data_IF_673973833428
#
_entry.id   IF_673973833428
#
_cell.length_a   1.000
_cell.length_b   1.000
_cell.length_c   1.000
_cell.angle_alpha   90.00
_cell.angle_beta   90.00
_cell.angle_gamma   90.00
#
_symmetry.space_group_name_H-M   'P 1'
#
loop_
_entity.id
_entity.type
_entity.pdbx_description
1 polymer ?
#
# COMPACT_ATOMS: atom_id res chain seq x y z
N UNK A 1 11.72 -17.41 2.03
CA UNK A 1 12.42 -16.90 0.54
C UNK A 1 11.36 -16.33 -0.52
N UNK A 2 11.13 -15.65 -1.18
CA UNK A 2 9.83 -15.09 -1.82
C UNK A 2 10.33 -15.74 -3.47
N UNK A 3 8.88 -16.29 -3.65
CA UNK A 3 9.51 -16.60 -5.06
C UNK A 3 9.10 -15.47 -6.40
N UNK A 4 10.32 -15.37 -7.09
CA UNK A 4 10.56 -14.20 -7.80
C UNK A 4 9.54 -14.07 -8.62
N UNK A 5 9.30 -15.32 -9.05
CA UNK A 5 7.80 -15.81 -10.04
C UNK A 5 6.41 -15.02 -9.55
N UNK A 6 6.28 -15.04 -8.65
CA UNK A 6 4.95 -14.94 -7.58
C UNK A 6 5.13 -13.32 -7.26
N UNK A 7 6.43 -12.74 -6.62
CA UNK A 7 6.41 -11.45 -6.53
C UNK A 7 7.32 -10.44 -7.44
N UNK A 8 6.63 -10.38 -8.42
CA UNK A 8 7.44 -9.70 -9.77
C UNK A 8 7.91 -8.07 -9.12
N UNK A 9 6.97 -7.24 -8.32
CA UNK A 9 7.07 -5.98 -7.81
C UNK A 9 7.07 -5.86 -6.26
N UNK A 10 7.68 -6.13 -5.09
CA UNK A 10 7.29 -5.81 -4.02
C UNK A 10 7.85 -4.36 -3.32
N UNK A 11 7.30 -3.69 -2.52
CA UNK A 11 8.11 -2.53 -1.48
C UNK A 11 9.01 -2.69 -0.56
N UNK A 12 8.85 -4.46 -0.07
CA UNK A 12 9.65 -5.03 1.05
C UNK A 12 10.39 -6.35 0.34
N UNK A 13 11.46 -5.66 0.24
CA UNK A 13 12.73 -6.52 -0.33
C UNK A 13 12.94 -7.67 0.69
N UNK A 14 13.04 -7.46 1.96
CA UNK A 14 13.94 -8.18 2.98
C UNK A 14 12.43 -9.30 3.60
N UNK A 15 11.11 -9.00 3.80
CA UNK A 15 9.93 -9.15 4.15
C UNK A 15 9.80 -8.88 5.95
N UNK A 16 10.53 -7.62 6.43
CA UNK A 16 10.60 -7.18 7.88
C UNK A 16 9.66 -6.66 8.46
N UNK A 17 8.83 -6.32 7.96
CA UNK A 17 7.22 -5.07 7.85
C UNK A 17 6.57 -5.61 9.03
N UNK A 18 5.51 -6.81 8.75
CA UNK A 18 5.14 -7.49 9.91
C UNK A 18 5.72 -8.18 10.69
N UNK A 19 6.89 -8.17 11.01
CA UNK A 19 7.76 -8.61 12.45
C UNK A 19 8.15 -7.35 12.89
N UNK A 20 8.58 -6.45 12.42
CA UNK A 20 8.50 -4.75 12.80
C UNK A 20 7.83 -4.74 13.67
N UNK A 21 6.19 -4.42 13.53
CA UNK A 21 5.00 -4.58 13.49
C UNK A 21 5.18 -5.04 15.43
N UNK A 22 5.42 -6.64 15.01
CA UNK A 22 5.23 -7.34 16.08
C UNK A 22 5.94 -7.12 17.17
N UNK A 23 7.74 -6.94 17.03
CA UNK A 23 8.22 -6.36 18.19
C UNK A 23 7.74 -5.23 19.02
N UNK A 24 7.24 -3.95 18.10
CA UNK A 24 6.54 -2.31 18.50
C UNK A 24 5.20 -3.03 19.23
N UNK A 25 4.99 -4.03 19.17
CA UNK A 25 3.98 -4.29 19.96
C UNK A 25 3.47 -5.11 21.31
N UNK A 26 3.19 -4.59 22.06
CA UNK A 26 2.48 -4.93 23.66
C UNK A 26 1.62 -6.58 23.18
N UNK A 27 1.00 -6.18 22.26
CA UNK A 27 0.32 -7.73 22.15
C UNK A 27 -0.14 -7.50 20.51
N UNK A 28 -0.14 -8.56 20.04
CA UNK A 28 0.21 -9.13 18.47
C UNK A 28 -0.13 -10.52 18.26
N UNK A 29 -1.56 -10.64 17.14
CA UNK A 29 -2.41 -11.50 17.23
C UNK A 29 -2.17 -12.04 15.64
N UNK A 30 -2.02 -13.12 15.38
CA UNK A 30 -1.81 -13.74 13.55
C UNK A 30 -3.07 -15.38 13.44
N UNK A 31 -3.90 -15.04 12.85
CA UNK A 31 -4.44 -16.29 12.43
C UNK A 31 -4.59 -16.57 11.05
N UNK A 32 -4.17 -17.32 10.56
CA UNK A 32 -3.55 -17.92 9.09
C UNK A 32 -5.42 -18.80 9.10
N UNK A 33 -6.14 -18.51 7.88
CA UNK A 33 -6.88 -19.33 7.64
C UNK A 33 -6.78 -20.27 6.27
N UNK A 34 -6.59 -21.52 5.86
CA UNK A 34 -6.08 -22.02 4.65
C UNK A 34 -6.49 -23.25 4.78
N UNK A 35 -7.63 -23.87 3.43
CA UNK A 35 -7.73 -24.82 3.06
C UNK A 35 -8.63 -25.56 4.35
N UNK A 36 -9.93 -24.68 4.45
CA UNK A 36 -10.58 -25.15 6.28
C UNK A 36 -10.07 -26.16 7.04
N UNK A 37 -8.71 -25.40 7.03
CA UNK A 37 -7.85 -25.12 8.89
C UNK A 37 -7.93 -23.75 8.92
N UNK A 38 -7.25 -23.54 10.46
CA UNK A 38 -7.06 -22.17 10.66
C UNK A 38 -5.79 -22.65 12.14
N UNK A 39 -4.40 -21.45 12.06
CA UNK A 39 -3.93 -21.88 13.21
C UNK A 39 -3.85 -20.40 13.42
N UNK A 40 -3.64 -20.10 15.18
CA UNK A 40 -3.39 -18.74 15.70
C UNK A 40 -1.95 -18.85 16.43
N UNK A 41 -1.41 -17.23 16.50
CA UNK A 41 -0.45 -17.41 17.25
C UNK A 41 -0.28 -15.99 17.85
N UNK A 42 -0.29 -15.95 19.38
CA UNK A 42 -0.23 -14.79 19.70
C UNK A 42 1.27 -14.25 20.36
N UNK A 43 1.31 -13.14 20.29
CA UNK A 43 2.71 -12.70 20.96
C UNK A 43 2.59 -11.31 21.57
N UNK A 44 3.90 -10.88 22.29
CA UNK A 44 4.12 -9.90 23.14
C UNK A 44 5.34 -9.57 22.93
N UNK A 45 5.50 -8.15 22.43
CA UNK A 45 6.79 -7.59 22.13
C UNK A 45 7.98 -8.71 21.39
N UNK A 46 7.55 -9.51 20.14
CA UNK A 46 7.94 -10.62 19.29
C UNK A 46 8.26 -11.61 19.68
N UNK A 47 8.09 -12.42 21.27
CA UNK A 47 7.92 -13.36 22.25
C UNK A 47 6.50 -13.77 22.16
N UNK A 48 6.39 -15.32 21.28
CA UNK A 48 5.40 -16.05 21.26
C UNK A 48 4.84 -16.30 22.88
N UNK A 49 3.87 -15.92 23.12
CA UNK A 49 3.33 -15.75 24.33
C UNK A 49 1.57 -17.51 24.42
N UNK A 50 0.98 -17.48 22.90
CA UNK A 50 0.11 -18.42 23.13
C UNK A 50 0.53 -19.31 21.18
N UNK A 51 0.26 -19.97 21.45
CA UNK A 51 0.20 -21.01 20.05
C UNK A 51 -0.86 -22.16 20.16
N UNK A 52 -1.90 -21.77 18.99
CA UNK A 52 -3.05 -22.78 19.19
C UNK A 52 -2.07 -24.03 18.30
N UNK A 53 -2.90 -25.24 18.40
CA UNK A 53 -2.92 -26.47 17.52
C UNK A 53 -4.00 -25.74 16.22
N UNK A 54 -3.34 -26.87 15.74
CA UNK A 54 -4.25 -26.47 13.51
C UNK A 54 -5.69 -27.04 13.93
N UNK A 55 -6.73 -26.39 13.85
CA UNK A 55 -8.01 -25.97 14.15
C UNK A 55 -9.14 -26.27 12.49
N UNK A 56 -10.31 -26.66 12.72
CA UNK A 56 -11.11 -26.49 11.39
C UNK A 56 -11.79 -25.04 11.07
N UNK A 57 -11.89 -25.16 10.41
CA UNK A 57 -12.58 -23.58 10.29
C UNK A 57 -13.71 -23.77 8.92
N UNK A 58 -14.68 -23.06 8.46
CA UNK A 58 -15.55 -22.51 8.21
C UNK A 58 -15.07 -21.20 7.31
N UNK A 59 -14.21 -20.57 7.94
CA UNK A 59 -13.60 -19.33 6.86
C UNK A 59 -12.99 -19.60 5.93
N UNK A 60 -12.80 -18.52 4.70
CA UNK A 60 -12.50 -18.21 3.41
C UNK A 60 -10.79 -18.18 3.74
N UNK A 61 -10.23 -19.06 2.93
CA UNK A 61 -8.46 -18.83 3.17
C UNK A 61 -7.94 -17.31 3.54
N UNK A 62 -7.20 -16.48 4.33
CA UNK A 62 -6.60 -15.40 4.10
C UNK A 62 -5.79 -15.23 5.80
N UNK A 63 -5.78 -14.23 5.93
CA UNK A 63 -5.13 -13.60 7.35
C UNK A 63 -5.45 -12.65 8.02
N UNK A 64 -5.63 -12.45 9.27
CA UNK A 64 -6.03 -12.13 10.29
C UNK A 64 -5.18 -11.35 10.90
N UNK A 65 -4.57 -10.10 11.19
CA UNK A 65 -3.80 -9.66 12.10
C UNK A 65 -4.90 -8.56 12.85
N UNK A 66 -4.27 -8.38 14.31
CA UNK A 66 -4.52 -7.58 15.41
C UNK A 66 -3.38 -7.17 16.32
N UNK A 67 -3.46 -5.94 16.52
CA UNK A 67 -1.88 -5.52 17.23
C UNK A 67 -2.21 -4.61 17.83
N UNK A 68 -1.67 -3.99 18.79
CA UNK A 68 -1.58 -3.35 19.79
C UNK A 68 -0.39 -2.59 20.17
N UNK A 69 0.22 -1.37 19.81
CA UNK A 69 1.29 -0.97 19.55
C UNK A 69 1.89 -0.31 20.99
N UNK A 70 3.31 -0.76 21.27
CA UNK A 70 3.46 -0.53 22.58
C UNK A 70 3.59 0.36 23.33
N UNK A 71 2.73 0.78 24.32
CA UNK A 71 2.83 2.66 24.75
C UNK A 71 3.95 2.96 25.49
N UNK A 72 4.75 2.02 25.99
CA UNK A 72 6.51 2.03 26.32
C UNK A 72 6.87 2.75 25.38
N UNK A 73 7.11 2.48 23.97
CA UNK A 73 7.70 2.98 22.83
C UNK A 73 6.83 4.46 22.13
N UNK A 74 5.58 4.01 22.04
CA UNK A 74 4.41 5.19 21.22
C UNK A 74 4.00 6.04 22.42
N UNK A 75 4.01 5.90 23.63
CA UNK A 75 3.36 6.67 24.24
C UNK A 75 1.77 6.96 23.74
N UNK A 76 1.33 8.20 24.07
CA UNK A 76 0.08 8.59 23.30
C UNK A 76 -0.36 8.84 22.20
N UNK A 77 -0.36 7.43 21.40
CA UNK A 77 -0.47 7.86 19.99
C UNK A 77 -2.37 7.58 19.51
N UNK A 78 -2.38 8.30 18.57
CA UNK A 78 -3.75 8.07 18.14
C UNK A 78 -3.30 8.19 16.26
N UNK A 79 -4.63 7.38 15.77
CA UNK A 79 -4.52 6.90 14.23
C UNK A 79 -5.14 8.14 13.84
N UNK A 80 -4.97 8.72 12.29
CA UNK A 80 -5.37 9.54 12.17
C UNK A 80 -6.21 9.04 10.67
N UNK A 81 -7.22 9.32 10.47
CA UNK A 81 -8.26 8.74 9.05
C UNK A 81 -7.20 9.31 8.12
N UNK A 82 -6.47 10.80 7.97
CA UNK A 82 -7.02 11.14 6.94
C UNK A 82 -5.46 10.83 6.22
N UNK A 83 -4.38 10.63 7.43
CA UNK A 83 -3.49 9.58 6.68
C UNK A 83 -3.19 8.58 6.14
N UNK A 84 -4.15 7.16 7.05
CA UNK A 84 -4.36 6.14 6.37
C UNK A 84 -4.77 6.02 5.17
N UNK A 85 -6.58 7.05 4.91
CA UNK A 85 -7.08 6.94 3.76
C UNK A 85 -5.74 7.32 2.59
N UNK A 86 -5.57 8.46 3.03
CA UNK A 86 -4.22 8.87 1.96
C UNK A 86 -3.02 7.90 1.14
N UNK A 87 -2.85 7.02 2.47
CA UNK A 87 -2.30 5.88 2.06
C UNK A 87 -3.04 4.79 1.07
N UNK A 88 -4.17 4.52 1.72
CA UNK A 88 -4.78 3.37 1.36
C UNK A 88 -5.25 3.83 -0.60
N UNK A 89 -5.42 5.15 -0.48
CA UNK A 89 -5.73 5.73 -1.82
C UNK A 89 -4.86 5.50 -2.78
N UNK A 90 -2.96 5.87 -2.19
CA UNK A 90 -2.03 5.60 -3.18
C UNK A 90 -2.01 4.20 -3.14
N UNK A 91 -2.43 3.19 -2.85
CA UNK A 91 -2.30 1.62 -3.10
C UNK A 91 -3.42 1.37 -3.88
N UNK A 92 -4.46 1.71 -4.02
CA UNK A 92 -5.53 1.16 -5.16
C UNK A 92 -5.37 1.58 -6.22
N UNK A 93 -4.67 3.32 -6.27
CA UNK A 93 -3.85 3.76 -7.66
C UNK A 93 -2.93 2.90 -8.33
N UNK A 94 -1.79 2.18 -7.59
CA UNK A 94 -0.95 1.59 -7.87
C UNK A 94 -1.40 0.20 -8.38
N UNK A 95 -2.56 -0.03 -7.56
CA UNK A 95 -2.86 -1.26 -7.92
C UNK A 95 -4.15 -1.12 -8.05
N UNK A 96 -4.63 -1.74 -9.74
CA UNK A 96 -6.15 -1.45 -10.47
C UNK A 96 -6.64 -2.77 -9.82
N UNK A 97 -7.83 -2.84 -9.44
CA UNK A 97 -8.28 -3.75 -9.07
C UNK A 97 -8.80 -4.26 -7.62
N UNK A 98 -7.55 -3.75 -6.81
CA UNK A 98 -7.09 -4.06 -5.48
C UNK A 98 -8.69 -3.14 -5.00
N UNK A 99 -9.39 -4.02 -3.79
CA UNK A 99 -10.05 -3.37 -3.01
C UNK A 99 -9.94 -3.40 -1.63
N UNK A 100 -10.16 -2.37 -0.89
CA UNK A 100 -9.53 -2.10 0.29
C UNK A 100 -10.39 -2.08 1.16
N UNK A 101 -10.78 -2.12 2.43
CA UNK A 101 -12.12 -1.54 3.19
C UNK A 101 -11.44 -1.37 4.72
N UNK A 102 -11.78 0.16 4.82
CA UNK A 102 -11.31 0.67 6.03
C UNK A 102 -12.31 1.55 6.68
N UNK A 103 -12.87 0.61 7.64
CA UNK A 103 -13.78 0.93 8.87
C UNK A 103 -15.11 1.38 8.12
N UNK A 104 -15.45 0.10 7.07
CA UNK A 104 -16.68 0.02 6.06
C UNK A 104 -16.81 0.94 5.05
N UNK A 105 -15.60 1.33 4.59
CA UNK A 105 -15.71 2.43 3.83
C UNK A 105 -14.81 1.79 2.47
N UNK A 106 -15.81 2.18 1.30
CA UNK A 106 -14.66 1.01 0.61
C UNK A 106 -13.50 1.81 -0.43
N UNK A 107 -12.34 1.06 -0.85
CA UNK A 107 -11.29 2.06 -1.48
C UNK A 107 -10.87 1.00 -2.29
N UNK A 108 -10.84 1.68 -4.12
CA UNK A 108 -11.09 1.09 -5.14
C UNK A 108 -10.62 1.83 -6.11
N UNK A 109 -9.73 1.46 -7.08
CA UNK A 109 -9.46 2.08 -8.42
C UNK A 109 -9.53 1.29 -9.56
N UNK A 110 -10.16 1.68 -10.90
CA UNK A 110 -10.17 0.77 -12.04
C UNK A 110 -8.74 1.07 -12.79
N UNK A 111 -8.97 2.56 -12.88
CA UNK A 111 -7.88 2.89 -13.95
C UNK A 111 -6.52 3.54 -13.25
N UNK A 112 -6.55 3.02 -12.39
CA UNK A 112 -4.92 2.91 -11.32
C UNK A 112 -4.51 4.70 -11.55
N UNK A 113 -3.18 4.66 -12.09
CA UNK A 113 -2.57 6.36 -12.03
C UNK A 113 -3.76 7.58 -12.79
N UNK A 114 -4.54 7.40 -14.05
CA UNK A 114 -5.52 7.62 -14.35
C UNK A 114 -6.41 8.49 -13.75
N UNK A 115 -7.36 7.32 -12.27
CA UNK A 115 -7.87 7.98 -11.41
C UNK A 115 -7.08 8.64 -10.56
N UNK A 116 -5.85 8.67 -10.00
CA UNK A 116 -5.15 9.24 -9.30
C UNK A 116 -5.07 10.76 -9.90
N UNK A 117 -4.95 11.23 -11.27
CA UNK A 117 -4.40 12.60 -11.73
C UNK A 117 -5.94 12.84 -11.71
N UNK A 118 -7.01 12.22 -12.11
CA UNK A 118 -8.36 13.26 -11.83
C UNK A 118 -8.61 13.31 -10.99
N UNK A 119 -8.46 12.24 -10.10
CA UNK A 119 -8.68 13.02 -8.60
C UNK A 119 -7.79 14.41 -8.03
N UNK A 120 -6.88 14.17 -8.11
CA UNK A 120 -6.18 15.60 -7.75
C UNK A 120 -6.34 16.75 -8.71
N UNK A 121 -6.32 16.90 -10.07
CA UNK A 121 -6.59 17.71 -10.97
C UNK A 121 -7.75 18.88 -10.26
N UNK A 122 -7.14 20.29 -10.35
CA UNK A 122 -8.46 20.95 -9.65
C UNK A 122 -9.24 21.85 -11.45
N UNK A 123 -8.81 21.46 -12.40
CA UNK A 123 -9.41 22.16 -13.44
C UNK A 123 -8.95 20.87 -14.42
N UNK A 124 -10.22 21.09 -15.52
CA UNK A 124 -10.21 20.70 -16.81
C UNK A 124 -9.13 20.28 -17.80
N UNK A 125 -8.89 18.98 -18.03
CA UNK A 125 -7.84 18.76 -18.86
C UNK A 125 -7.94 19.56 -20.34
N UNK A 126 -6.49 19.80 -20.84
CA UNK A 126 -6.79 20.55 -22.12
C UNK A 126 -7.14 19.54 -23.68
N UNK A 127 -6.70 18.36 -23.29
CA UNK A 127 -6.81 17.25 -23.89
C UNK A 127 -6.82 15.93 -23.30
N UNK A 128 -7.47 14.82 -23.95
CA UNK A 128 -7.33 13.69 -23.31
C UNK A 128 -6.14 13.17 -22.74
N UNK A 129 -6.74 12.54 -21.49
CA UNK A 129 -5.32 11.96 -20.29
C UNK A 129 -4.84 11.13 -21.48
N UNK A 130 -3.37 11.39 -21.63
CA UNK A 130 -2.06 10.91 -21.98
C UNK A 130 -1.75 9.23 -20.84
N UNK A 131 -2.07 8.11 -21.27
CA UNK A 131 -1.73 7.08 -20.33
C UNK A 131 -0.71 5.75 -21.05
N UNK A 132 0.57 6.23 -20.91
CA UNK A 132 1.52 5.36 -21.01
C UNK A 132 1.91 3.99 -20.49
N UNK A 133 2.20 2.51 -20.52
CA UNK A 133 2.30 1.64 -19.86
C UNK A 133 3.38 0.96 -20.61
N UNK A 134 4.48 0.75 -19.79
CA UNK A 134 5.58 -0.26 -20.31
C UNK A 134 5.51 -1.34 -19.46
N UNK A 135 6.94 -2.12 -19.24
CA UNK A 135 6.91 -3.18 -19.02
C UNK A 135 7.27 -2.62 -17.13
N UNK A 136 8.02 -2.12 -17.25
CA UNK A 136 8.52 -1.65 -15.63
C UNK A 136 8.20 -0.03 -15.85
N UNK A 137 7.65 0.42 -16.41
CA UNK A 137 7.08 1.92 -16.09
C UNK A 137 5.96 2.02 -16.42
N UNK A 138 5.08 2.92 -15.97
CA UNK A 138 3.15 3.66 -16.50
C UNK A 138 3.80 5.09 -16.35
N UNK A 139 3.39 5.81 -16.53
CA UNK A 139 2.91 7.38 -16.85
C UNK A 139 2.02 8.05 -17.53
N UNK A 140 1.30 8.59 -16.79
CA UNK A 140 0.42 9.43 -17.27
C UNK A 140 0.36 10.76 -17.11
N UNK A 141 0.07 11.75 -17.88
CA UNK A 141 0.14 12.88 -18.26
C UNK A 141 -1.31 13.80 -18.87
N UNK A 142 -1.47 15.15 -18.26
CA UNK A 142 -2.01 15.62 -19.10
C UNK A 142 -1.33 16.83 -19.04
N UNK A 143 -2.38 18.09 -19.88
CA UNK A 143 -2.32 19.69 -19.36
C UNK A 143 -3.05 20.21 -19.12
N UNK A 144 -3.52 21.56 -17.87
CA UNK A 144 -4.45 21.90 -17.68
C UNK A 144 -4.02 23.36 -17.67
N UNK A 145 -4.91 24.34 -17.17
CA UNK A 145 -4.81 25.85 -17.64
C UNK A 145 -4.33 26.26 -15.78
N UNK A 146 -3.96 25.34 -15.61
CA UNK A 146 -3.80 25.54 -13.88
C UNK A 146 -2.01 26.13 -14.16
N UNK A 147 -1.79 27.01 -13.46
CA UNK A 147 -0.52 27.30 -13.22
C UNK A 147 0.57 26.70 -12.38
N UNK A 148 1.51 26.06 -13.12
CA UNK A 148 2.57 25.52 -12.55
C UNK A 148 2.95 23.60 -12.99
N UNK A 149 3.75 23.16 -12.82
CA UNK A 149 3.50 21.80 -12.73
C UNK A 149 3.53 20.97 -11.25
N UNK A 150 2.59 19.54 -11.32
CA UNK A 150 2.40 18.97 -10.56
C UNK A 150 2.96 17.35 -10.61
N UNK A 151 4.06 16.68 -9.69
CA UNK A 151 4.13 15.60 -10.07
C UNK A 151 3.82 14.86 -8.83
N UNK A 152 3.17 13.17 -9.44
CA UNK A 152 2.76 11.91 -8.38
C UNK A 152 3.96 10.76 -8.87
N UNK A 153 5.23 10.65 -7.86
CA UNK A 153 6.08 9.47 -8.40
C UNK A 153 6.39 9.14 -7.52
N UNK A 154 6.23 7.47 -7.87
CA UNK A 154 6.41 6.37 -7.30
C UNK A 154 7.74 5.78 -7.73
N UNK A 155 8.17 4.55 -6.58
CA UNK A 155 8.97 3.78 -7.17
C UNK A 155 8.41 2.57 -5.82
N UNK A 156 8.19 1.35 -6.80
CA UNK A 156 7.34 -0.10 -6.29
C UNK A 156 6.43 0.52 -5.30
N UNK A 157 5.31 1.14 -5.40
CA UNK A 157 4.47 1.65 -4.95
C UNK A 157 4.32 2.44 -3.80
N UNK A 158 5.70 2.90 -3.60
CA UNK A 158 6.26 4.03 -2.64
C UNK A 158 6.27 5.21 -3.19
N UNK A 159 5.30 6.15 -2.44
CA UNK A 159 5.37 7.18 -2.82
C UNK A 159 6.85 8.23 -2.63
N UNK A 160 7.56 9.06 -3.29
CA UNK A 160 8.53 9.30 -3.83
C UNK A 160 8.76 11.11 -3.84
N UNK A 161 8.79 11.49 -2.19
CA UNK A 161 7.96 12.88 -1.87
C UNK A 161 8.89 13.97 -2.23
N UNK A 162 10.57 13.62 -2.33
CA UNK A 162 11.46 14.34 -2.73
C UNK A 162 11.93 14.13 -4.10
N UNK A 163 10.98 13.38 -4.79
CA UNK A 163 11.66 13.04 -6.43
C UNK A 163 12.40 11.57 -6.33
N UNK A 164 13.62 12.29 -7.33
CA UNK A 164 14.84 10.76 -7.70
C UNK A 164 14.97 11.38 -9.44
N UNK A 165 16.10 9.90 -9.42
CA UNK A 165 16.54 10.03 -10.93
C UNK A 165 15.82 9.93 -11.90
N UNK A 166 15.16 8.78 -11.62
CA UNK A 166 13.03 8.54 -12.11
C UNK A 166 12.18 9.32 -12.86
N UNK A 167 12.14 10.55 -11.63
CA UNK A 167 11.15 11.72 -12.37
C UNK A 167 12.30 12.96 -13.30
N UNK A 168 13.36 13.03 -12.56
CA UNK A 168 14.58 13.84 -13.21
C UNK A 168 14.56 13.14 -14.78
N UNK A 169 14.58 12.07 -15.13
CA UNK A 169 14.96 11.74 -16.41
C UNK A 169 13.88 11.76 -17.12
N UNK A 170 12.51 11.49 -16.41
CA UNK A 170 11.17 11.82 -16.84
C UNK A 170 10.67 13.31 -17.80
N UNK A 171 11.42 14.08 -16.18
CA UNK A 171 11.55 15.25 -17.21
C UNK A 171 12.18 16.14 -18.00
N UNK A 172 13.43 15.67 -18.07
CA UNK A 172 14.40 16.03 -19.24
C UNK A 172 13.98 15.24 -20.67
N UNK A 173 13.32 13.53 -20.47
CA UNK A 173 13.00 13.21 -21.92
C UNK A 173 11.87 14.16 -22.47
N UNK A 174 10.55 14.34 -20.96
CA UNK A 174 9.74 15.06 -22.02
C UNK A 174 9.83 16.64 -22.11
N UNK A 175 11.00 17.46 -21.89
CA UNK A 175 11.44 18.74 -22.22
C UNK A 175 12.44 18.97 -23.38
N UNK A 176 12.76 17.58 -24.21
CA UNK A 176 13.22 17.81 -25.42
C UNK A 176 12.56 17.49 -26.55
#
# INVERSE_FOLDING_TARGET
KYDSKAFKKSVGLNGVGIKAVNALSSYFLITSYRDGECKRVEYSKAIVTEESDIQPTGEANGTQVFFVPDREIFKDYHYKDEFIEGLLKNYVFLNSGLSIIYNGKRFYSRNGLVDLLNENMTTEPLYPIIHLKGEDIEVVITHSNQYGEEYYSFVNGQHTTQGGTHLSAFKESVGR
#
